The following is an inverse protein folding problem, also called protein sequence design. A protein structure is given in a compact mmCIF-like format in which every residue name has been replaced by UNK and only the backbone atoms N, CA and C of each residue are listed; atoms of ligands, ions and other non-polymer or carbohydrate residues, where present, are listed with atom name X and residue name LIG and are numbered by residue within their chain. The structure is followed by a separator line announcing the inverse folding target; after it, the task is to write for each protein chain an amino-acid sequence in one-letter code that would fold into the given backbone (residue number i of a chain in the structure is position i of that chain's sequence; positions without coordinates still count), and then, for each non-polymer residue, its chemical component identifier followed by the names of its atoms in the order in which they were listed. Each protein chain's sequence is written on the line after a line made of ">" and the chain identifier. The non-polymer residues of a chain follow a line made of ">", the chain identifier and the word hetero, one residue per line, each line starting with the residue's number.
data_IF_362637054308
#
_entry.id   IF_362637054308
#
_cell.length_a   1.000
_cell.length_b   1.000
_cell.length_c   1.000
_cell.angle_alpha   90.00
_cell.angle_beta   90.00
_cell.angle_gamma   90.00
#
_symmetry.space_group_name_H-M   'P 1'
#
loop_
_entity.id
_entity.type
_entity.pdbx_description
1 polymer ?
#
# COMPACT_ATOMS: atom_id res chain seq x y z
N UNK A 1 1.64 8.19 -12.70
CA UNK A 1 0.56 7.51 -13.32
C UNK A 1 -1.07 8.00 -12.45
N UNK A 2 -1.97 8.54 -13.42
CA UNK A 2 -2.97 9.26 -13.09
C UNK A 2 -3.92 7.95 -12.94
N UNK A 3 -4.23 6.73 -12.08
CA UNK A 3 -5.10 5.62 -12.90
C UNK A 3 -6.65 5.54 -12.95
N UNK A 4 -6.88 6.55 -12.23
CA UNK A 4 -8.65 6.54 -11.92
C UNK A 4 -8.71 8.35 -11.38
N UNK A 5 -10.01 8.52 -11.94
CA UNK A 5 -9.70 10.33 -11.52
C UNK A 5 -11.57 10.05 -11.99
N UNK A 6 -11.58 10.87 -10.37
CA UNK A 6 -12.96 11.19 -9.93
C UNK A 6 -13.71 12.83 -9.81
N UNK A 7 -13.94 12.79 -10.41
CA UNK A 7 -14.15 14.12 -10.32
C UNK A 7 -15.63 14.68 -10.18
N UNK A 8 -16.15 15.85 -9.44
CA UNK A 8 -17.47 16.01 -9.19
C UNK A 8 -17.82 16.93 -10.53
N UNK A 9 -19.32 16.76 -10.79
CA UNK A 9 -20.14 16.70 -12.38
C UNK A 9 -19.52 18.16 -13.16
N UNK A 10 -18.99 18.37 -13.95
CA UNK A 10 -18.62 19.64 -14.85
C UNK A 10 -16.66 20.15 -14.54
N UNK A 11 -16.56 19.40 -13.35
CA UNK A 11 -14.53 19.72 -13.30
C UNK A 11 -14.02 18.22 -14.13
N UNK A 12 -12.65 18.83 -14.65
CA UNK A 12 -11.63 19.97 -14.11
C UNK A 12 -12.44 21.42 -14.57
N UNK A 13 -12.41 22.69 -13.84
CA UNK A 13 -12.84 23.72 -14.27
C UNK A 13 -11.71 24.06 -14.36
N UNK A 14 -11.24 25.13 -15.49
CA UNK A 14 -9.93 25.86 -15.64
C UNK A 14 -9.78 27.13 -14.97
N UNK A 15 -9.75 26.82 -13.62
CA UNK A 15 -9.60 28.19 -12.91
C UNK A 15 -8.29 28.99 -13.37
N UNK A 16 -7.26 28.74 -13.97
CA UNK A 16 -5.84 29.58 -14.59
C UNK A 16 -5.34 28.85 -15.71
N UNK A 17 -4.91 29.64 -16.45
CA UNK A 17 -4.31 29.69 -18.33
C UNK A 17 -2.68 28.65 -17.49
N UNK A 18 -2.30 28.98 -16.32
CA UNK A 18 -1.21 28.26 -15.92
C UNK A 18 -1.33 27.28 -15.33
N UNK A 19 -1.76 27.21 -13.91
CA UNK A 19 -2.05 26.20 -13.19
C UNK A 19 -3.23 25.98 -12.35
N UNK A 20 -3.45 24.50 -12.41
CA UNK A 20 -4.67 24.31 -11.28
C UNK A 20 -4.23 23.15 -10.54
N UNK A 21 -4.96 23.34 -9.33
CA UNK A 21 -4.41 22.34 -7.93
C UNK A 21 -6.17 21.40 -7.96
N UNK A 22 -5.74 20.43 -7.37
CA UNK A 22 -6.79 19.76 -6.94
C UNK A 22 -6.98 19.03 -5.73
N UNK A 23 -8.59 19.11 -4.84
CA UNK A 23 -8.37 18.52 -3.90
C UNK A 23 -9.72 17.80 -3.77
N UNK A 24 -9.49 17.11 -2.69
CA UNK A 24 -10.98 15.89 -2.52
C UNK A 24 -11.51 16.28 -1.76
N UNK A 25 -12.92 16.45 -2.18
CA UNK A 25 -13.71 17.25 -1.04
C UNK A 25 -14.89 16.12 -0.30
N UNK A 26 -15.74 16.65 0.77
CA UNK A 26 -16.13 15.80 1.65
C UNK A 26 -17.02 15.04 1.14
N UNK A 27 -17.58 14.99 -0.59
CA UNK A 27 -18.38 13.78 -1.00
C UNK A 27 -17.50 13.08 -1.92
N UNK A 28 -16.24 13.14 -1.66
CA UNK A 28 -14.95 11.99 -1.84
C UNK A 28 -14.68 12.42 -3.55
N UNK A 29 -14.98 13.24 -4.05
CA UNK A 29 -14.64 14.02 -5.33
C UNK A 29 -13.99 14.75 -5.62
N UNK A 30 -13.17 14.83 -6.45
CA UNK A 30 -12.00 15.47 -6.77
C UNK A 30 -12.34 16.95 -7.63
N UNK A 31 -12.04 18.37 -7.35
CA UNK A 31 -12.17 19.39 -7.81
C UNK A 31 -10.98 20.21 -8.24
N UNK A 32 -11.32 21.64 -8.60
CA UNK A 32 -10.34 22.02 -8.72
C UNK A 32 -10.37 23.25 -8.41
N UNK A 33 -8.81 23.84 -7.51
CA UNK A 33 -8.89 24.77 -7.22
C UNK A 33 -7.50 25.56 -7.24
N UNK A 34 -7.48 27.23 -7.08
CA UNK A 34 -6.40 28.00 -7.19
C UNK A 34 -5.45 27.45 -5.87
N UNK A 35 -4.12 26.84 -6.24
CA UNK A 35 -3.06 26.61 -5.53
C UNK A 35 -2.46 27.51 -4.57
N UNK A 36 -2.99 28.49 -4.61
CA UNK A 36 -2.23 29.66 -3.12
C UNK A 36 -3.25 29.68 -2.23
N UNK A 37 -4.74 29.02 -2.15
CA UNK A 37 -4.97 28.88 -1.57
C UNK A 37 -5.05 28.21 -0.27
N UNK A 38 -4.84 27.92 1.04
CA UNK A 38 -4.67 27.05 2.04
C UNK A 38 -5.16 25.84 1.83
N UNK A 39 -4.86 24.34 1.91
CA UNK A 39 -5.89 23.54 1.99
C UNK A 39 -5.51 22.84 3.11
N UNK A 40 -6.00 21.71 3.93
CA UNK A 40 -5.35 20.57 4.55
C UNK A 40 -5.08 19.51 3.86
N UNK A 41 -3.95 19.02 4.05
CA UNK A 41 -3.23 18.15 2.84
C UNK A 41 -3.21 16.54 3.50
N UNK A 42 -3.71 15.30 3.35
CA UNK A 42 -3.05 14.01 3.32
C UNK A 42 -1.72 13.83 2.29
N UNK A 43 -0.89 13.37 3.19
CA UNK A 43 0.58 12.97 2.87
C UNK A 43 0.32 11.31 2.95
N UNK A 44 0.70 10.49 1.64
CA UNK A 44 0.95 9.56 1.57
C UNK A 44 2.11 9.35 2.00
N UNK A 45 2.55 8.53 3.09
CA UNK A 45 3.17 7.58 3.15
C UNK A 45 4.03 6.19 2.16
N UNK A 46 4.81 5.97 1.52
CA UNK A 46 4.87 4.71 0.57
C UNK A 46 5.85 4.23 2.31
N UNK A 47 5.10 2.77 2.35
CA UNK A 47 5.94 1.88 3.90
C UNK A 47 7.21 1.87 2.77
N UNK A 48 8.10 1.35 4.33
CA UNK A 48 9.64 1.22 3.99
C UNK A 48 9.52 -0.38 3.26
N UNK A 49 10.71 -0.87 2.97
CA UNK A 49 10.82 -2.31 2.72
C UNK A 49 11.08 -2.65 4.25
N UNK A 50 10.03 -3.93 4.48
CA UNK A 50 10.48 -4.18 6.07
C UNK A 50 11.76 -4.62 6.06
N UNK A 51 12.64 -4.78 7.03
CA UNK A 51 14.04 -4.99 7.36
C UNK A 51 14.49 -6.22 6.99
N UNK A 52 15.17 -6.40 6.40
CA UNK A 52 15.93 -7.73 5.81
C UNK A 52 15.95 -8.95 6.20
N UNK A 53 16.15 -8.77 7.71
CA UNK A 53 16.81 -9.59 8.67
C UNK A 53 14.88 -10.25 9.44
N UNK A 54 14.16 -9.55 9.11
CA UNK A 54 12.87 -10.11 9.67
C UNK A 54 12.23 -10.93 8.20
N UNK A 55 12.53 -10.60 6.90
CA UNK A 55 12.92 -11.78 5.98
C UNK A 55 13.60 -12.72 5.22
N UNK A 56 14.27 -12.51 5.93
CA UNK A 56 15.61 -13.64 6.17
C UNK A 56 15.44 -15.21 6.69
N UNK A 57 14.21 -14.74 7.73
CA UNK A 57 13.61 -15.84 8.76
C UNK A 57 12.90 -16.89 8.21
N UNK A 58 12.31 -16.60 6.22
CA UNK A 58 11.43 -17.01 5.89
C UNK A 58 12.21 -17.64 4.39
N UNK A 59 13.08 -17.01 3.76
CA UNK A 59 13.43 -17.32 2.72
C UNK A 59 14.26 -18.60 3.00
N UNK A 60 15.14 -18.82 4.13
CA UNK A 60 16.09 -19.76 4.40
C UNK A 60 15.60 -21.38 5.15
N UNK A 61 13.99 -21.18 5.31
CA UNK A 61 13.81 -22.20 5.85
C UNK A 61 12.96 -23.27 5.27
N UNK A 62 13.52 -24.31 5.50
CA UNK A 62 13.06 -25.88 4.85
C UNK A 62 11.97 -26.60 6.15
N UNK A 63 10.89 -26.14 5.88
CA UNK A 63 9.79 -26.79 6.70
C UNK A 63 9.67 -28.25 7.32
N UNK A 64 10.44 -28.99 5.90
CA UNK A 64 10.16 -30.56 5.49
C UNK A 64 11.47 -31.09 7.13
N UNK A 65 12.04 -30.53 7.49
CA UNK A 65 13.17 -30.52 8.38
C UNK A 65 12.35 -30.85 9.60
N UNK A 66 11.21 -29.93 10.11
CA UNK A 66 11.08 -29.79 11.33
C UNK A 66 10.42 -31.16 12.07
N UNK A 67 10.63 -31.35 12.32
CA UNK A 67 9.95 -32.49 13.43
C UNK A 67 8.61 -32.72 13.73
N UNK A 68 8.23 -31.86 14.52
CA UNK A 68 7.09 -32.06 15.19
C UNK A 68 6.04 -31.27 13.82
N UNK A 69 4.82 -31.83 13.78
CA UNK A 69 4.07 -31.83 12.73
C UNK A 69 2.77 -30.38 13.06
N UNK A 70 2.81 -29.84 14.13
CA UNK A 70 1.69 -28.61 14.38
C UNK A 70 3.05 -27.33 14.05
N UNK A 71 4.27 -27.30 14.32
CA UNK A 71 5.12 -26.53 13.90
C UNK A 71 5.50 -26.73 12.25
N UNK A 72 5.25 -27.57 11.50
CA UNK A 72 5.90 -27.85 10.19
C UNK A 72 4.65 -27.25 9.57
N UNK A 73 3.33 -26.94 10.26
CA UNK A 73 1.89 -26.88 9.17
C UNK A 73 2.19 -25.15 10.04
N UNK A 74 2.74 -24.72 10.62
CA UNK A 74 2.69 -23.16 10.93
C UNK A 74 3.67 -22.43 9.98
N UNK A 75 4.71 -23.64 9.88
CA UNK A 75 6.02 -22.69 8.96
C UNK A 75 5.67 -23.08 7.27
N UNK A 76 4.98 -24.04 7.03
CA UNK A 76 4.84 -23.93 5.66
C UNK A 76 3.45 -22.84 5.26
N UNK A 77 2.31 -22.35 6.31
CA UNK A 77 1.58 -21.71 5.95
C UNK A 77 2.31 -20.07 6.32
N UNK A 78 3.30 -19.60 7.04
CA UNK A 78 4.04 -18.64 6.69
C UNK A 78 5.22 -18.77 5.80
N UNK A 79 5.67 -19.94 5.02
CA UNK A 79 6.26 -19.47 3.61
C UNK A 79 5.00 -19.40 2.56
N UNK A 80 4.45 -19.74 2.71
CA UNK A 80 3.20 -19.30 2.06
C UNK A 80 2.43 -17.96 1.31
N UNK A 81 2.34 -17.66 2.78
CA UNK A 81 2.18 -15.87 3.14
C UNK A 81 3.22 -15.13 2.39
N UNK A 82 4.83 -15.64 2.92
CA UNK A 82 5.58 -14.80 2.20
C UNK A 82 6.06 -14.99 1.09
N UNK A 83 5.29 -15.99 0.13
CA UNK A 83 5.70 -15.49 -1.21
C UNK A 83 4.49 -14.94 -1.60
N UNK A 84 3.63 -14.83 -1.46
CA UNK A 84 2.39 -14.24 -1.59
C UNK A 84 3.07 -12.27 -1.35
N UNK A 85 3.80 -12.20 -0.03
CA UNK A 85 3.90 -10.88 -0.05
C UNK A 85 5.03 -10.54 -0.89
N UNK A 86 5.68 -11.51 -1.64
CA UNK A 86 7.33 -11.39 -2.68
C UNK A 86 6.48 -11.01 -3.56
N UNK A 87 5.71 -11.84 -4.14
CA UNK A 87 5.18 -11.54 -5.80
C UNK A 87 4.01 -10.36 -5.55
N UNK A 88 3.67 -10.11 -4.48
CA UNK A 88 2.75 -9.13 -4.47
C UNK A 88 2.95 -7.68 -5.01
N UNK A 89 2.16 -6.95 -5.49
CA UNK A 89 2.42 -5.61 -5.94
C UNK A 89 2.64 -4.68 -4.61
N UNK A 90 3.47 -3.62 -4.79
CA UNK A 90 4.07 -2.18 -3.39
C UNK A 90 2.99 -2.14 -2.68
N UNK A 91 2.05 -1.94 -3.71
CA UNK A 91 0.65 -1.73 -2.50
C UNK A 91 -0.28 -2.70 -2.14
N UNK A 92 0.00 -3.82 -2.63
CA UNK A 92 -0.43 -4.94 -1.59
C UNK A 92 0.40 -5.45 -0.86
N UNK A 93 1.56 -5.54 -0.60
CA UNK A 93 2.86 -5.40 0.20
C UNK A 93 2.20 -4.87 1.58
N UNK A 94 2.04 -3.77 1.31
CA UNK A 94 1.75 -2.68 2.98
C UNK A 94 0.54 -3.50 3.37
N UNK A 95 -0.55 -3.82 2.62
CA UNK A 95 -1.64 -4.68 3.57
C UNK A 95 -1.24 -5.70 3.99
N UNK A 96 -0.62 -6.77 3.50
CA UNK A 96 0.22 -7.89 4.20
C UNK A 96 0.73 -7.57 5.23
N UNK A 97 1.88 -6.91 5.48
CA UNK A 97 2.48 -6.08 6.23
C UNK A 97 1.62 -7.08 8.18
N UNK A 98 0.90 -6.22 8.04
CA UNK A 98 -0.38 -6.42 9.32
C UNK A 98 -0.46 -7.91 9.58
N UNK A 99 -0.97 -8.55 8.53
CA UNK A 99 -1.17 -9.92 8.55
C UNK A 99 -0.20 -11.23 8.75
N UNK A 100 1.45 -10.82 8.27
CA UNK A 100 2.77 -11.42 8.48
C UNK A 100 3.42 -11.07 9.67
N UNK A 101 3.31 -9.61 10.10
CA UNK A 101 3.95 -9.16 11.27
C UNK A 101 2.93 -8.70 12.44
N UNK A 102 1.67 -8.93 12.33
CA UNK A 102 1.40 -8.71 13.67
C UNK A 102 0.95 -9.48 14.72
N UNK A 103 1.54 -9.32 15.95
CA UNK A 103 1.41 -9.94 17.11
C UNK A 103 -0.16 -9.94 17.74
#
# INVERSE_FOLDING_TARGET
>A
MVDLVDCEDGHPLKNDDVQDCVVLDSSRMWRTVDCRRPFPALCELYPEKPPDDILRGFTDVDCESIKNNAKKIICVRQKKLYEIYKNSSRADKCALENGIFGE
#
